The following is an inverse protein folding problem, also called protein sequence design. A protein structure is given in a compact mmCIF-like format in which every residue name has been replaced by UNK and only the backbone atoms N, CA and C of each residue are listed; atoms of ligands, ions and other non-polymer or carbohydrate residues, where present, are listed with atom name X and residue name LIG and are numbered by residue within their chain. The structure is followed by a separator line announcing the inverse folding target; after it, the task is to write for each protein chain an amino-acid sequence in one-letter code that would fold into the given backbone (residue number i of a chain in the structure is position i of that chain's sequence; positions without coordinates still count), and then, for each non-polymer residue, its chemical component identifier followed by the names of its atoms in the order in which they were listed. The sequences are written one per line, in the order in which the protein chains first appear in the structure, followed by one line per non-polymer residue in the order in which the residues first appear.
data_IF_704000243051
#
_entry.id   IF_704000243051
#
_cell.length_a   1.000
_cell.length_b   1.000
_cell.length_c   1.000
_cell.angle_alpha   90.00
_cell.angle_beta   90.00
_cell.angle_gamma   90.00
#
_symmetry.space_group_name_H-M   'P 1'
#
loop_
_entity.id
_entity.type
_entity.pdbx_description
1 polymer ?
#
# COMPACT_ATOMS: atom_id res chain seq x y z
N UNK A 1 6.86 -16.77 -5.80
CA UNK A 1 6.53 -16.28 -4.86
C UNK A 1 7.70 -16.70 -3.38
N UNK A 2 8.00 -15.38 -3.07
CA UNK A 2 8.59 -15.28 -1.73
C UNK A 2 8.10 -15.53 -0.07
N UNK A 3 8.11 -17.02 0.06
CA UNK A 3 7.18 -16.90 1.13
C UNK A 3 8.29 -16.62 2.53
N UNK A 4 9.54 -16.97 2.17
CA UNK A 4 10.63 -16.22 3.40
C UNK A 4 10.56 -15.43 3.89
N UNK A 5 10.07 -13.67 2.56
CA UNK A 5 10.28 -13.13 2.68
C UNK A 5 8.94 -11.86 2.27
N UNK A 6 7.70 -12.52 2.48
CA UNK A 6 6.89 -12.40 1.60
C UNK A 6 6.31 -10.62 2.18
N UNK A 7 6.67 -9.98 3.07
CA UNK A 7 6.41 -8.63 3.60
C UNK A 7 7.49 -7.34 3.12
N UNK A 8 8.44 -8.28 3.12
CA UNK A 8 9.78 -7.41 2.29
C UNK A 8 10.44 -6.77 3.82
N UNK A 9 10.27 -7.82 4.70
CA UNK A 9 11.06 -7.15 6.47
C UNK A 9 12.29 -7.02 6.07
N UNK A 10 12.73 -8.08 5.84
CA UNK A 10 14.32 -8.60 5.21
C UNK A 10 14.74 -7.99 4.08
N UNK A 11 14.22 -7.64 3.04
CA UNK A 11 14.86 -6.35 1.64
C UNK A 11 13.52 -5.93 1.20
N UNK A 12 13.34 -4.85 1.69
CA UNK A 12 12.16 -4.06 1.16
C UNK A 12 11.77 -3.85 -0.47
N UNK A 13 13.22 -3.70 -0.95
CA UNK A 13 13.28 -3.89 -2.49
C UNK A 13 12.58 -4.91 -3.20
N UNK A 14 12.29 -5.46 -2.74
CA UNK A 14 11.54 -7.32 -3.67
C UNK A 14 10.33 -6.17 -4.35
N UNK A 15 9.52 -5.26 -3.50
CA UNK A 15 8.45 -4.88 -4.33
C UNK A 15 8.48 -4.28 -5.72
N UNK A 16 9.92 -4.28 -5.91
CA UNK A 16 10.61 -3.80 -7.31
C UNK A 16 10.64 -4.85 -8.70
N UNK A 17 9.91 -4.68 -9.48
CA UNK A 17 10.11 -5.17 -10.89
C UNK A 17 11.18 -5.66 -11.48
N UNK A 18 12.39 -4.80 -10.87
CA UNK A 18 13.93 -4.69 -11.36
C UNK A 18 14.39 -5.44 -10.24
N UNK A 19 13.76 -5.95 -9.45
CA UNK A 19 14.69 -7.17 -8.48
C UNK A 19 14.11 -8.25 -8.43
N UNK A 20 12.62 -8.53 -9.12
CA UNK A 20 11.32 -9.86 -9.23
C UNK A 20 12.56 -10.17 -10.29
N UNK A 21 13.01 -9.76 -11.84
CA UNK A 21 13.58 -10.00 -12.91
C UNK A 21 14.85 -10.64 -12.53
N UNK A 22 16.28 -10.22 -11.71
CA UNK A 22 17.26 -10.58 -11.21
C UNK A 22 16.95 -11.65 -10.53
N UNK A 23 16.16 -11.68 -9.56
CA UNK A 23 16.49 -13.00 -8.46
C UNK A 23 15.46 -14.25 -8.80
N UNK A 24 14.66 -13.43 -9.70
CA UNK A 24 13.31 -14.57 -9.55
C UNK A 24 12.31 -14.85 -8.58
N UNK A 25 12.49 -14.24 -7.51
CA UNK A 25 11.98 -14.03 -6.52
C UNK A 25 10.91 -12.72 -6.27
N UNK A 26 9.49 -12.87 -6.22
CA UNK A 26 8.50 -11.91 -6.20
C UNK A 26 7.56 -11.55 -5.02
N UNK A 27 7.01 -10.55 -5.14
CA UNK A 27 5.84 -10.25 -3.71
C UNK A 27 4.46 -10.56 -4.65
N UNK A 28 3.63 -10.15 -3.50
CA UNK A 28 2.39 -9.66 -3.92
C UNK A 28 1.98 -8.12 -4.77
N UNK A 29 3.12 -6.82 -4.70
CA UNK A 29 3.41 -6.11 -5.47
C UNK A 29 4.41 -6.14 -6.95
N UNK A 30 5.41 -6.69 -6.77
CA UNK A 30 5.82 -6.88 -8.28
C UNK A 30 5.70 -8.16 -9.03
N UNK A 31 5.13 -8.81 -8.54
CA UNK A 31 4.75 -10.30 -9.60
C UNK A 31 3.22 -9.50 -10.57
N UNK A 32 2.15 -8.73 -10.06
CA UNK A 32 1.17 -8.12 -10.51
C UNK A 32 1.71 -7.29 -11.67
N UNK A 33 2.73 -6.30 -10.73
CA UNK A 33 3.44 -4.89 -12.16
C UNK A 33 4.11 -5.93 -12.93
N UNK A 34 4.91 -7.05 -12.61
CA UNK A 34 5.57 -7.81 -13.97
C UNK A 34 4.48 -7.74 -15.25
N UNK A 35 3.41 -8.70 -14.24
CA UNK A 35 2.25 -9.09 -15.03
C UNK A 35 1.77 -8.38 -16.03
N UNK A 36 1.46 -7.12 -15.33
CA UNK A 36 0.76 -5.74 -16.09
C UNK A 36 1.79 -5.17 -17.59
N UNK A 37 3.01 -5.29 -17.28
CA UNK A 37 4.05 -4.95 -17.83
C UNK A 37 3.77 -5.58 -19.43
N UNK A 38 4.17 -7.23 -18.54
CA UNK A 38 4.26 -8.03 -20.11
C UNK A 38 2.19 -7.77 -20.81
N UNK A 39 1.92 -7.23 -20.20
CA UNK A 39 0.35 -7.78 -20.86
C UNK A 39 0.35 -6.55 -21.76
N UNK A 40 0.75 -5.48 -21.17
CA UNK A 40 0.89 -4.43 -22.21
C UNK A 40 1.11 -4.45 -23.46
N UNK A 41 2.40 -5.60 -23.44
CA UNK A 41 3.56 -5.15 -24.54
C UNK A 41 3.18 -6.11 -25.10
N UNK A 42 1.32 -7.10 -25.00
CA UNK A 42 1.32 -8.07 -26.17
C UNK A 42 0.08 -7.60 -26.48
N UNK A 43 -0.65 -6.07 -26.23
CA UNK A 43 -1.83 -5.86 -26.32
C UNK A 43 -3.05 -6.52 -25.45
N UNK A 44 -2.62 -7.05 -24.23
CA UNK A 44 -3.88 -7.25 -23.57
C UNK A 44 -4.40 -6.44 -22.12
N UNK A 45 -5.21 -5.95 -22.03
CA UNK A 45 -5.77 -4.93 -21.01
C UNK A 45 -5.81 -6.00 -19.74
N UNK A 46 -4.90 -5.47 -19.15
CA UNK A 46 -4.78 -6.41 -17.57
C UNK A 46 -4.67 -4.53 -16.24
N UNK A 47 -5.65 -5.12 -15.46
CA UNK A 47 -5.51 -3.84 -14.33
C UNK A 47 -5.16 -3.94 -13.30
N UNK A 48 -3.96 -3.37 -12.36
CA UNK A 48 -3.97 -3.55 -11.02
C UNK A 48 -4.86 -3.56 -10.31
N UNK A 49 -5.62 -3.92 -9.15
CA UNK A 49 -6.26 -3.51 -8.02
C UNK A 49 -5.66 -3.98 -6.51
N UNK A 50 -6.07 -2.90 -6.03
CA UNK A 50 -5.96 -3.44 -4.37
C UNK A 50 -6.30 -3.58 -3.10
N UNK A 51 -6.55 -4.29 -2.64
CA UNK A 51 -6.60 -4.69 -1.43
C UNK A 51 -5.49 -4.35 0.19
N UNK A 52 -6.06 -4.69 1.05
CA UNK A 52 -5.68 -4.50 2.57
C UNK A 52 -4.28 -5.65 2.14
N UNK A 53 -2.84 -4.74 2.45
CA UNK A 53 -2.05 -5.61 2.16
C UNK A 53 -1.51 -6.57 0.93
N UNK A 54 -2.32 -6.24 -0.05
CA UNK A 54 -2.32 -6.75 -1.15
C UNK A 54 -1.96 -6.47 -2.42
N UNK A 55 -1.64 -7.05 -3.61
CA UNK A 55 -2.21 -6.32 -4.46
C UNK A 55 -2.47 -7.72 -5.58
N UNK A 56 -2.88 -7.50 -6.83
CA UNK A 56 -3.47 -8.63 -7.68
C UNK A 56 -4.01 -8.02 -9.11
N UNK A 57 -4.16 -8.80 -10.01
CA UNK A 57 -4.61 -8.47 -11.49
C UNK A 57 -6.10 -8.82 -11.68
N UNK A 58 -6.83 -7.82 -12.29
CA UNK A 58 -7.95 -8.09 -12.68
C UNK A 58 -8.37 -7.61 -14.27
N UNK A 59 -9.01 -8.78 -14.98
CA UNK A 59 -9.18 -8.43 -16.30
C UNK A 59 -10.94 -8.05 -16.67
N UNK A 60 -11.35 -7.23 -17.32
CA UNK A 60 -12.33 -7.68 -18.24
C UNK A 60 -12.89 -8.84 -18.64
N UNK A 61 -13.99 -9.27 -18.66
CA UNK A 61 -14.90 -10.52 -19.14
C UNK A 61 -16.01 -9.45 -19.94
N UNK A 62 -15.93 -9.81 -21.47
CA UNK A 62 -16.66 -8.93 -21.98
C UNK A 62 -18.05 -9.43 -22.08
N UNK A 63 -18.02 -10.52 -22.06
CA UNK A 63 -19.10 -11.49 -22.89
C UNK A 63 -20.23 -11.57 -21.42
N UNK A 64 -19.42 -11.78 -20.14
CA UNK A 64 -19.78 -12.24 -19.01
C UNK A 64 -20.21 -10.74 -18.27
N UNK A 65 -19.56 -9.49 -18.74
CA UNK A 65 -19.79 -8.31 -18.05
C UNK A 65 -18.65 -7.84 -16.63
N UNK A 66 -18.23 -9.26 -16.25
CA UNK A 66 -17.71 -8.97 -14.64
C UNK A 66 -16.33 -8.83 -15.01
N UNK A 67 -15.51 -8.37 -13.98
CA UNK A 67 -13.97 -8.73 -13.08
C UNK A 67 -13.88 -10.09 -12.84
N UNK A 68 -12.65 -10.70 -13.87
CA UNK A 68 -11.62 -11.64 -13.34
C UNK A 68 -10.86 -11.19 -12.03
N UNK A 69 -10.24 -12.06 -11.11
CA UNK A 69 -9.61 -11.39 -10.44
C UNK A 69 -8.51 -12.86 -10.60
N UNK A 70 -7.34 -12.65 -10.68
CA UNK A 70 -5.91 -12.89 -11.08
C UNK A 70 -4.96 -13.14 -9.54
N UNK A 71 -4.49 -13.83 -9.03
CA UNK A 71 -3.91 -13.75 -8.07
C UNK A 71 -2.47 -14.61 -8.34
N UNK A 72 -1.96 -13.94 -7.82
CA UNK A 72 -0.31 -14.40 -8.92
C UNK A 72 0.28 -15.49 -7.75
N UNK A 73 0.04 -15.11 -6.84
CA UNK A 73 0.91 -15.86 -5.28
C UNK A 73 0.91 -17.21 -4.82
N UNK A 74 -0.44 -17.67 -5.66
CA UNK A 74 -0.77 -18.92 -5.33
C UNK A 74 -1.47 -19.52 -6.84
N UNK A 75 -1.65 -18.71 -7.72
CA UNK A 75 -2.05 -18.94 -8.93
C UNK A 75 -3.81 -19.55 -9.00
N UNK A 76 -4.76 -18.98 -8.77
CA UNK A 76 -5.92 -19.13 -8.02
C UNK A 76 -6.85 -17.56 -9.14
N UNK A 77 -7.68 -18.33 -8.85
CA UNK A 77 -9.00 -17.07 -9.62
C UNK A 77 -10.10 -16.61 -8.72
N UNK A 78 -9.70 -16.01 -7.52
CA UNK A 78 -10.37 -15.82 -6.32
C UNK A 78 -12.09 -15.05 -6.95
N UNK A 79 -13.13 -15.17 -6.61
CA UNK A 79 -13.97 -14.54 -6.78
C UNK A 79 -14.21 -13.67 -5.68
N UNK A 80 -15.02 -12.16 -6.04
CA UNK A 80 -14.52 -10.71 -4.91
C UNK A 80 -14.85 -10.78 -3.92
N UNK A 81 -15.90 -11.73 -3.89
CA UNK A 81 -16.84 -11.65 -2.62
C UNK A 81 -15.66 -12.40 -1.57
N UNK A 82 -15.16 -13.34 -2.22
CA UNK A 82 -14.04 -14.01 -1.30
C UNK A 82 -12.89 -13.07 -0.78
N UNK A 83 -12.28 -12.16 -2.32
CA UNK A 83 -11.23 -11.55 -1.09
C UNK A 83 -12.03 -10.51 -0.23
N UNK A 84 -13.20 -9.95 -0.11
CA UNK A 84 -13.45 -8.96 0.34
C UNK A 84 -14.04 -9.06 1.71
N UNK A 85 -14.22 -11.03 1.98
CA UNK A 85 -14.70 -11.64 3.13
C UNK A 85 -13.80 -11.82 3.73
N UNK A 86 -12.80 -12.45 3.31
CA UNK A 86 -11.21 -12.93 3.69
C UNK A 86 -10.47 -11.45 4.25
N UNK A 87 -10.50 -10.48 3.45
CA UNK A 87 -9.80 -9.24 3.78
C UNK A 87 -10.61 -8.48 4.33
N UNK A 88 -11.71 -8.51 5.21
CA UNK A 88 -12.59 -7.53 5.99
C UNK A 88 -12.63 -5.88 5.20
N UNK A 89 -12.97 -6.33 4.10
CA UNK A 89 -12.87 -5.10 2.91
C UNK A 89 -14.44 -4.35 3.16
N UNK A 90 -14.81 -3.16 3.52
CA UNK A 90 -15.83 -2.54 3.90
C UNK A 90 -16.40 -2.03 2.77
N UNK A 91 -17.59 -2.39 2.56
CA UNK A 91 -18.40 -1.31 1.26
C UNK A 91 -18.31 -0.54 0.59
N UNK A 92 -17.93 0.74 2.28
CA UNK A 92 -17.44 2.25 2.19
C UNK A 92 -16.33 2.15 1.28
N UNK A 93 -15.17 1.63 1.26
CA UNK A 93 -13.91 1.46 0.86
C UNK A 93 -13.72 0.85 -0.41
N UNK A 94 -14.68 -0.06 -0.74
CA UNK A 94 -15.21 0.04 -2.28
C UNK A 94 -15.91 0.86 -3.35
N UNK A 95 -17.40 1.50 -2.62
CA UNK A 95 -17.59 2.33 -3.22
C UNK A 95 -16.89 3.71 -3.25
N UNK A 96 -15.67 3.60 -2.50
CA UNK A 96 -14.87 5.10 -2.73
C UNK A 96 -13.58 4.42 -3.67
N UNK A 97 -13.44 3.28 -4.16
CA UNK A 97 -12.26 2.75 -5.02
C UNK A 97 -11.02 3.05 -4.30
N UNK A 98 -11.32 2.30 -3.33
CA UNK A 98 -10.02 2.67 -2.57
C UNK A 98 -9.26 1.03 -2.68
N UNK A 99 -10.19 0.25 -2.83
CA UNK A 99 -10.32 -1.31 -2.81
C UNK A 99 -10.82 -1.92 -3.94
N UNK A 100 -10.30 -2.69 -5.20
CA UNK A 100 -11.30 -3.80 -5.73
C UNK A 100 -11.23 -2.66 -6.94
N UNK A 101 -10.62 -1.68 -7.05
CA UNK A 101 -10.96 -0.85 -8.41
C UNK A 101 -9.68 -1.09 -9.13
N UNK A 102 -9.93 -1.68 -10.73
CA UNK A 102 -9.17 -1.59 -11.52
C UNK A 102 -8.17 -0.11 -11.56
N UNK A 103 -6.81 0.18 -11.64
CA UNK A 103 -6.40 0.87 -11.63
C UNK A 103 -5.88 1.38 -12.90
N UNK A 104 -6.24 2.29 -13.22
CA UNK A 104 -5.35 3.15 -14.71
C UNK A 104 -3.92 3.21 -14.11
N UNK A 105 -2.80 3.10 -15.83
CA UNK A 105 -1.53 3.48 -15.48
C UNK A 105 -1.14 4.71 -14.86
N UNK A 106 -2.07 5.73 -15.04
CA UNK A 106 -1.66 6.67 -14.00
C UNK A 106 -1.76 6.81 -12.65
N UNK A 107 -2.58 6.00 -11.85
CA UNK A 107 -2.89 5.60 -10.72
C UNK A 107 -1.78 4.56 -10.11
N UNK A 108 -1.75 3.96 -10.90
CA UNK A 108 -0.05 2.79 -10.95
C UNK A 108 0.76 3.09 -10.38
N UNK A 109 1.08 4.43 -11.17
CA UNK A 109 2.70 5.05 -11.46
C UNK A 109 2.59 6.54 -9.75
N UNK A 110 1.26 6.35 -9.56
CA UNK A 110 1.41 7.38 -8.54
C UNK A 110 1.52 6.72 -7.65
N UNK A 111 0.76 5.08 -7.35
CA UNK A 111 1.21 4.33 -6.21
C UNK A 111 2.51 3.94 -6.17
N UNK A 112 3.11 3.58 -7.01
CA UNK A 112 5.06 3.03 -7.19
C UNK A 112 5.96 4.24 -6.72
N UNK A 113 5.18 6.05 -6.98
CA UNK A 113 5.89 6.55 -6.29
C UNK A 113 6.12 6.25 -4.65
N UNK A 114 4.78 6.14 -4.07
CA UNK A 114 4.33 5.67 -2.67
C UNK A 114 5.63 4.85 -2.42
N UNK A 115 5.25 3.30 -3.13
CA UNK A 115 5.93 2.79 -2.32
C UNK A 115 7.52 2.72 -2.29
N UNK A 116 8.08 3.87 -3.57
CA UNK A 116 9.55 4.08 -3.63
C UNK A 116 9.57 4.79 -2.35
N UNK A 117 9.41 5.92 -1.92
CA UNK A 117 9.49 6.69 -0.54
C UNK A 117 9.39 5.11 0.41
N UNK A 118 8.48 4.36 0.76
CA UNK A 118 8.35 3.77 2.09
C UNK A 118 9.30 2.99 1.79
N UNK A 119 9.75 2.27 0.63
CA UNK A 119 11.09 1.22 0.26
C UNK A 119 12.22 1.53 0.79
N UNK A 120 12.03 3.14 0.32
CA UNK A 120 13.50 3.55 0.92
C UNK A 120 13.36 3.72 2.04
N UNK A 121 12.45 4.74 3.00
CA UNK A 121 12.67 4.53 4.17
C UNK A 121 12.55 2.94 5.00
N UNK A 122 12.15 2.19 4.37
CA UNK A 122 12.40 0.90 5.54
C UNK A 122 13.44 0.47 5.41
N UNK A 123 14.17 0.93 3.94
CA UNK A 123 15.79 0.34 3.66
C UNK A 123 16.56 0.80 4.58
N UNK A 124 16.76 2.03 4.76
CA UNK A 124 17.80 3.47 5.53
C UNK A 124 17.29 3.68 7.16
N UNK A 125 15.55 2.97 6.92
CA UNK A 125 15.90 3.43 8.63
C UNK A 125 15.44 5.06 9.30
N UNK A 126 15.43 6.13 8.41
CA UNK A 126 15.24 7.23 8.74
C UNK A 126 14.40 8.26 7.35
N UNK A 127 14.02 9.14 8.21
CA UNK A 127 12.65 9.96 6.89
C UNK A 127 13.56 11.15 6.64
N UNK A 128 14.13 10.94 5.72
CA UNK A 128 14.48 11.32 4.52
C UNK A 128 13.75 12.86 3.95
N UNK A 129 13.89 13.79 3.40
CA UNK A 129 13.25 14.78 2.57
C UNK A 129 13.30 14.16 1.04
N UNK A 130 13.40 13.35 1.01
CA UNK A 130 13.06 12.67 -0.29
C UNK A 130 11.36 11.62 0.03
N UNK A 131 11.49 10.78 0.98
CA UNK A 131 10.17 10.00 1.60
C UNK A 131 9.21 11.54 1.57
N UNK A 132 8.91 12.66 2.04
CA UNK A 132 8.34 13.44 2.06
C UNK A 132 7.92 14.04 0.66
N UNK A 133 9.07 14.60 -0.26
CA UNK A 133 8.23 15.03 -1.61
C UNK A 133 7.65 14.25 -2.17
N UNK A 134 7.68 12.59 -1.85
CA UNK A 134 7.47 11.51 -2.77
C UNK A 134 6.03 11.42 -2.66
N UNK A 135 6.03 11.43 -0.96
CA UNK A 135 4.57 10.84 -0.67
C UNK A 135 3.78 12.29 -0.57
N UNK A 136 4.18 13.79 -0.82
CA UNK A 136 4.06 14.80 -0.67
C UNK A 136 3.36 14.99 -2.06
N UNK A 137 3.99 14.56 -3.44
CA UNK A 137 3.39 14.56 -4.89
C UNK A 137 2.56 13.28 -4.94
N UNK A 138 2.28 12.37 -4.20
CA UNK A 138 1.43 11.46 -4.46
C UNK A 138 0.28 12.33 -4.11
N UNK A 139 0.28 12.94 -3.08
CA UNK A 139 -1.15 13.58 -2.22
C UNK A 139 -1.51 14.65 -2.93
N UNK A 140 -0.71 15.28 -3.79
CA UNK A 140 -0.97 16.42 -4.98
C UNK A 140 -1.86 16.03 -5.87
N UNK A 141 -1.68 15.05 -6.25
CA UNK A 141 -2.30 13.97 -7.71
C UNK A 141 -3.17 12.86 -7.26
N UNK A 142 -3.29 12.23 -6.29
CA UNK A 142 -4.16 11.51 -5.22
C UNK A 142 -4.53 12.18 -4.11
N UNK A 143 -5.62 12.96 -3.12
CA UNK A 143 -5.18 13.29 -2.25
C UNK A 143 -5.86 12.46 -1.05
N UNK A 144 -7.01 11.40 -1.54
CA UNK A 144 -7.46 10.48 -1.10
C UNK A 144 -6.74 9.11 -0.75
N UNK A 145 -5.68 9.00 -1.52
CA UNK A 145 -4.25 7.75 -1.53
C UNK A 145 -4.19 7.27 -0.14
N UNK A 146 -5.25 6.15 0.32
CA UNK A 146 -4.86 5.66 1.46
C UNK A 146 -3.19 5.82 2.13
N UNK A 147 -2.88 4.83 0.93
CA UNK A 147 -1.65 4.22 1.36
C UNK A 147 -0.69 5.53 1.51
N UNK A 148 -0.60 6.51 1.04
CA UNK A 148 0.48 7.84 0.99
C UNK A 148 -0.18 8.68 2.53
N UNK A 149 -1.14 8.32 2.48
CA UNK A 149 -2.18 9.10 4.18
C UNK A 149 -1.32 8.50 5.10
N UNK A 150 -1.32 6.59 5.48
CA UNK A 150 -1.23 6.16 5.88
C UNK A 150 0.69 6.42 6.37
N UNK A 151 1.21 6.33 5.36
CA UNK A 151 2.52 6.63 5.56
C UNK A 151 3.06 8.10 6.21
N UNK A 152 2.32 8.60 5.89
CA UNK A 152 2.90 10.26 6.20
C UNK A 152 2.37 10.60 7.75
N UNK A 153 1.26 10.01 7.90
CA UNK A 153 0.97 9.55 9.36
C UNK A 153 2.00 8.74 10.48
N UNK A 154 2.62 7.77 9.78
CA UNK A 154 3.54 7.34 10.10
C UNK A 154 4.74 8.06 10.75
N UNK A 155 5.19 8.64 9.34
CA UNK A 155 5.95 9.64 9.72
C UNK A 155 6.28 10.82 10.68
N UNK A 156 5.10 11.47 10.88
CA UNK A 156 4.76 12.42 11.62
C UNK A 156 4.88 11.72 12.83
N UNK A 157 4.46 10.19 13.57
CA UNK A 157 4.29 9.68 15.01
C UNK A 157 5.70 9.58 14.75
N UNK A 158 6.34 9.24 13.98
CA UNK A 158 7.66 8.82 14.46
C UNK A 158 8.61 9.97 14.96
N UNK A 159 8.33 10.79 13.76
CA UNK A 159 9.19 12.41 14.29
C UNK A 159 8.37 12.64 16.01
N UNK A 160 7.48 12.85 15.73
CA UNK A 160 7.06 13.18 17.07
C UNK A 160 7.16 11.98 18.61
N UNK A 161 7.65 10.96 17.95
CA UNK A 161 8.24 10.06 19.04
C UNK A 161 9.71 10.40 19.51
N UNK A 162 10.37 10.72 18.72
CA UNK A 162 11.89 11.15 18.69
C UNK A 162 11.75 12.42 19.64
N UNK A 163 11.15 13.56 19.11
CA UNK A 163 11.74 14.65 19.38
C UNK A 163 10.70 14.59 20.84
N UNK A 164 9.68 14.01 21.03
CA UNK A 164 9.37 13.71 22.58
C UNK A 164 10.45 13.19 23.23
N UNK A 165 11.21 12.29 22.90
CA UNK A 165 12.23 11.61 23.85
C UNK A 165 13.28 12.70 23.91
N UNK A 166 13.78 13.79 23.30
CA UNK A 166 14.95 14.52 23.49
C UNK A 166 14.55 15.27 24.19
N UNK A 167 13.07 15.92 24.23
CA UNK A 167 12.56 17.23 24.98
C UNK A 167 12.43 16.16 26.58
N UNK A 168 12.03 15.31 26.30
CA UNK A 168 12.51 14.14 27.84
C UNK A 168 13.45 14.14 28.61
N UNK A 169 14.47 13.72 27.74
CA UNK A 169 15.93 14.05 28.37
C UNK A 169 16.45 15.05 28.29
N UNK A 170 15.56 16.22 28.12
CA UNK A 170 16.27 17.61 28.47
C UNK A 170 15.02 18.35 29.70
N UNK A 171 14.40 17.79 30.22
CA UNK A 171 13.35 17.95 31.29
C UNK A 171 12.51 19.28 30.74
N UNK A 172 12.46 18.86 29.37
CA UNK A 172 11.54 20.44 28.41
C UNK A 172 10.31 20.08 28.38
N UNK A 173 9.09 20.64 28.70
CA UNK A 173 7.93 20.98 28.26
C UNK A 173 7.73 20.24 26.91
N UNK A 174 6.44 20.11 26.47
CA UNK A 174 5.81 20.45 25.11
C UNK A 174 6.12 21.36 24.64
N UNK A 175 7.00 21.54 23.14
CA UNK A 175 6.85 22.95 22.21
C UNK A 175 5.72 22.82 21.76
N UNK A 176 6.06 23.84 20.78
CA UNK A 176 5.35 24.53 19.53
C UNK A 176 5.27 23.10 18.43
N UNK A 177 6.00 22.53 17.73
CA UNK A 177 6.23 21.46 16.85
C UNK A 177 5.67 20.38 17.50
N UNK A 178 5.80 19.54 18.93
CA UNK A 178 4.49 19.21 19.17
C UNK A 178 3.31 19.27 18.91
N UNK A 179 2.80 20.50 19.30
CA UNK A 179 1.55 20.96 19.10
C UNK A 179 1.20 21.16 17.57
N UNK A 180 2.07 21.23 16.52
CA UNK A 180 1.88 21.17 15.16
C UNK A 180 1.88 19.90 14.87
N UNK A 181 2.72 18.89 14.93
CA UNK A 181 2.22 17.76 14.99
C UNK A 181 1.20 17.15 15.26
N UNK A 182 0.57 16.98 16.43
CA UNK A 182 -0.78 16.88 16.86
C UNK A 182 -1.62 17.42 16.35
N UNK A 183 -1.82 18.64 15.60
CA UNK A 183 -2.88 18.88 14.82
C UNK A 183 -2.71 18.15 12.83
N UNK A 184 -1.18 17.93 12.74
CA UNK A 184 -1.42 16.96 11.24
C UNK A 184 -2.26 15.92 11.82
N UNK A 185 -1.62 15.11 12.60
CA UNK A 185 -2.24 13.74 12.86
C UNK A 185 -3.53 13.36 13.27
N UNK A 186 -3.66 14.44 13.55
CA UNK A 186 -5.77 14.58 13.88
C UNK A 186 -6.47 15.07 12.42
N UNK A 187 -6.17 15.93 11.81
CA UNK A 187 -6.26 15.71 10.27
C UNK A 187 -6.12 14.32 9.52
N UNK A 188 -4.70 13.62 9.31
CA UNK A 188 -4.64 12.56 8.65
C UNK A 188 -5.56 11.56 9.20
N UNK A 189 -5.69 11.31 10.25
CA UNK A 189 -6.50 10.40 11.26
C UNK A 189 -8.24 10.43 10.47
N UNK A 190 -8.51 11.78 10.39
CA UNK A 190 -10.17 11.80 10.28
C UNK A 190 -9.84 11.98 8.61
N UNK A 191 -8.83 12.04 7.61
CA UNK A 191 -8.90 11.52 6.31
C UNK A 191 -8.97 10.11 5.70
N UNK A 192 -7.89 9.38 7.01
CA UNK A 192 -8.09 7.92 6.58
C UNK A 192 -9.03 7.37 6.62
N UNK A 193 -9.85 7.82 8.13
CA UNK A 193 -11.23 7.60 8.58
C UNK A 193 -12.21 7.59 6.93
N UNK A 194 -12.48 8.77 6.60
CA UNK A 194 -12.78 9.33 5.72
C UNK A 194 -13.03 8.51 4.28
N UNK A 195 -11.94 7.38 3.87
CA UNK A 195 -11.38 6.62 2.71
C UNK A 195 -12.80 5.41 3.14
N UNK A 196 -13.17 5.04 4.18
CA UNK A 196 -14.02 4.17 4.49
C UNK A 196 -13.24 2.92 4.99
N UNK A 197 -11.82 2.92 4.90
CA UNK A 197 -10.65 2.01 5.31
C UNK A 197 -10.90 1.46 6.87
N UNK A 198 -10.80 0.33 7.34
CA UNK A 198 -10.75 -0.66 8.61
C UNK A 198 -9.28 -1.30 8.45
N UNK A 199 -8.68 -1.07 9.17
CA UNK A 199 -7.60 -2.59 9.71
C UNK A 199 -7.87 -4.12 9.29
N UNK A 200 -7.48 -4.71 8.76
CA UNK A 200 -7.41 -6.17 9.01
C UNK A 200 -7.81 -7.09 10.22
N UNK A 201 -8.85 -7.31 10.78
CA UNK A 201 -8.90 -7.63 11.69
C UNK A 201 -7.56 -9.05 12.36
N UNK A 202 -7.00 -8.78 13.08
CA UNK A 202 -5.89 -9.58 13.59
C UNK A 202 -6.43 -11.67 12.84
N UNK A 203 -7.14 -12.08 13.59
CA UNK A 203 -7.92 -12.94 12.94
C UNK A 203 -7.80 -13.07 11.27
N UNK A 204 -8.25 -12.29 10.88
CA UNK A 204 -8.13 -12.65 9.36
C UNK A 204 -6.74 -12.35 8.85
N UNK A 205 -6.05 -11.46 9.06
CA UNK A 205 -4.81 -11.63 8.43
C UNK A 205 -4.01 -13.06 8.72
N UNK A 206 -4.48 -13.47 9.99
CA UNK A 206 -3.19 -14.66 10.45
C UNK A 206 -3.85 -16.29 9.78
N UNK A 207 -5.34 -15.72 9.43
CA UNK A 207 -5.75 -17.00 8.47
C UNK A 207 -5.50 -16.97 7.39
N UNK A 208 -5.49 -15.41 6.80
CA UNK A 208 -4.65 -15.39 4.99
C UNK A 208 -3.60 -15.95 5.29
N UNK A 209 -2.54 -15.50 6.06
CA UNK A 209 -1.18 -15.90 6.51
C UNK A 209 -1.12 -17.50 5.90
N UNK A 210 -1.83 -17.99 6.54
CA UNK A 210 -1.59 -19.65 6.81
C UNK A 210 -2.89 -20.53 5.59
N UNK A 211 -3.03 -19.72 4.50
CA UNK A 211 -3.47 -20.12 3.49
C UNK A 211 -2.58 -19.92 2.16
N UNK A 212 -1.26 -18.99 1.87
CA UNK A 212 -0.39 -18.56 1.52
C UNK A 212 0.48 -19.85 1.23
#
# INVERSE_FOLDING_TARGET
YDFDDFRGDKDPTKVFVTKLMRTHDGQCRSLPLLYKILANEIGIEAYIAYAPNHTFIRHRDEEDRRWINVELTNHSLPREIFIVETMGITEEAIKKGIYLKPCEDREVVIHLLAELAVSFFNKFCFIDPFVHKCLGKVLKYDPDNLYALMNVNDCFFIMAYQHRKELEAQGLPNDKFMDDVKFILQDLEKRIKATGHVDMPKHLYDAWVKSM
#
